data_IF_072220042095
#
_entry.id   IF_072220042095
#
_cell.length_a   1.000
_cell.length_b   1.000
_cell.length_c   1.000
_cell.angle_alpha   90.00
_cell.angle_beta   90.00
_cell.angle_gamma   90.00
#
_symmetry.space_group_name_H-M   'P 1'
#
loop_
_entity.id
_entity.type
_entity.pdbx_description
1 polymer ?
#
# COMPACT_ATOMS: atom_id res chain seq x y z
N UNK A 1 12.71 1.69 17.66
CA UNK A 1 12.60 3.30 16.77
C UNK A 1 12.60 3.43 15.00
N UNK A 2 12.44 4.24 14.79
CA UNK A 2 12.16 4.24 13.78
C UNK A 2 13.62 5.15 13.31
N UNK A 3 14.14 4.90 11.58
CA UNK A 3 15.58 5.73 11.92
C UNK A 3 15.28 7.29 11.61
N UNK A 4 16.47 7.90 11.61
CA UNK A 4 16.32 9.00 11.48
C UNK A 4 17.15 9.29 10.23
N UNK A 5 17.34 10.67 9.68
CA UNK A 5 18.38 10.68 8.32
C UNK A 5 18.01 11.97 7.78
N UNK A 6 18.75 12.47 6.56
CA UNK A 6 17.92 13.89 5.80
C UNK A 6 16.73 13.30 5.32
N UNK A 7 16.83 12.32 4.21
CA UNK A 7 15.75 12.36 3.31
C UNK A 7 15.37 11.00 3.50
N UNK A 8 13.47 10.89 3.43
CA UNK A 8 12.86 9.55 3.30
C UNK A 8 11.79 10.03 2.30
N UNK A 9 11.27 8.34 1.49
CA UNK A 9 10.25 8.09 0.37
C UNK A 9 9.31 7.71 1.15
N UNK A 10 7.90 8.24 0.71
CA UNK A 10 6.80 7.38 1.98
C UNK A 10 6.04 6.94 0.54
N UNK A 11 5.46 5.60 0.70
CA UNK A 11 4.73 5.22 -0.39
C UNK A 11 3.23 5.90 0.17
N UNK A 12 2.84 6.84 -0.67
CA UNK A 12 1.78 7.75 -0.29
C UNK A 12 0.49 8.06 -0.95
N UNK A 13 -0.51 7.46 -0.57
CA UNK A 13 -1.74 7.28 -0.90
C UNK A 13 -3.11 8.02 -0.20
N UNK A 14 -2.27 9.48 0.70
CA UNK A 14 -3.37 10.29 1.30
C UNK A 14 -4.23 9.43 1.86
N UNK A 15 -4.36 8.04 2.22
CA UNK A 15 -5.07 7.57 3.01
C UNK A 15 -4.40 7.91 4.86
N UNK A 16 -5.49 7.51 5.79
CA UNK A 16 -5.25 7.33 7.34
C UNK A 16 -3.98 7.04 7.69
N UNK A 17 -3.74 5.83 7.11
CA UNK A 17 -2.24 5.20 7.51
C UNK A 17 -0.88 5.95 6.98
N UNK A 18 -1.16 6.39 5.83
CA UNK A 18 -0.13 7.03 5.16
C UNK A 18 0.69 8.48 5.38
N UNK A 19 -0.67 9.20 5.25
CA UNK A 19 -0.79 10.53 6.12
C UNK A 19 0.16 10.34 7.36
N UNK A 20 -0.69 9.00 8.29
CA UNK A 20 -0.18 9.06 9.91
C UNK A 20 1.70 8.87 9.81
N UNK A 21 1.92 8.06 8.87
CA UNK A 21 2.97 7.99 8.59
C UNK A 21 4.36 8.64 8.34
N UNK A 22 3.68 9.23 7.12
CA UNK A 22 4.35 11.22 7.16
C UNK A 22 4.29 11.98 8.79
N UNK A 23 3.19 11.93 9.41
CA UNK A 23 3.39 12.80 10.49
C UNK A 23 4.50 12.38 11.90
N UNK A 24 4.57 11.02 11.71
CA UNK A 24 5.47 9.87 12.83
C UNK A 24 6.50 10.87 11.98
N UNK A 25 7.55 10.54 10.91
CA UNK A 25 8.21 10.67 10.75
C UNK A 25 8.60 11.70 10.63
N UNK A 26 8.13 13.15 10.88
CA UNK A 26 8.66 14.52 10.59
C UNK A 26 9.78 14.78 11.16
N UNK A 27 9.75 14.21 12.93
CA UNK A 27 11.11 14.70 13.39
C UNK A 27 11.99 13.94 13.32
N UNK A 28 12.15 12.66 12.77
CA UNK A 28 13.23 12.05 12.26
C UNK A 28 14.05 12.79 10.91
N UNK A 29 13.44 13.12 9.93
CA UNK A 29 14.02 13.36 8.55
C UNK A 29 13.91 15.09 8.52
N UNK A 30 14.52 15.84 7.96
CA UNK A 30 14.41 17.09 7.19
C UNK A 30 13.55 16.97 6.26
N UNK A 31 14.04 16.19 4.84
CA UNK A 31 13.06 16.38 4.19
C UNK A 31 11.65 14.85 3.82
N UNK A 32 10.43 14.47 3.66
CA UNK A 32 9.88 13.87 3.17
C UNK A 32 9.41 13.85 1.85
N UNK A 33 9.67 12.90 1.30
CA UNK A 33 9.21 13.00 -0.62
C UNK A 33 7.82 11.74 0.03
N UNK A 34 6.67 12.21 -0.75
CA UNK A 34 5.10 11.71 -0.15
C UNK A 34 5.28 10.89 -1.83
N UNK A 35 5.33 10.00 -2.04
CA UNK A 35 5.55 9.48 -3.70
C UNK A 35 4.29 8.65 -3.60
N UNK A 36 3.47 9.70 -4.34
CA UNK A 36 1.42 8.58 -5.02
C UNK A 36 1.92 8.27 -6.34
N UNK A 37 1.41 7.15 -6.73
CA UNK A 37 1.65 6.10 -7.70
C UNK A 37 0.13 6.05 -8.57
N UNK A 38 0.58 6.73 -10.38
CA UNK A 38 -0.82 6.78 -10.89
C UNK A 38 -0.76 5.63 -11.85
N UNK A 39 -2.19 4.52 -12.41
CA UNK A 39 -2.01 4.05 -13.28
C UNK A 39 -3.09 3.69 -13.94
N UNK A 40 -3.28 3.57 -14.98
CA UNK A 40 -4.65 2.92 -15.73
C UNK A 40 -6.07 2.66 -15.01
N UNK A 41 -7.03 3.11 -14.43
CA UNK A 41 -8.19 2.94 -12.89
C UNK A 41 -7.66 2.78 -12.29
N UNK A 42 -6.97 3.79 -12.13
CA UNK A 42 -6.85 4.40 -10.96
C UNK A 42 -8.07 5.68 -10.96
N UNK A 43 -8.76 6.73 -10.02
CA UNK A 43 -9.43 7.24 -9.90
C UNK A 43 -8.96 8.09 -9.66
N UNK A 44 -9.06 10.08 -9.19
CA UNK A 44 -9.11 10.49 -8.16
C UNK A 44 -7.38 10.47 -7.59
N UNK A 45 -6.61 10.57 -8.63
CA UNK A 45 -4.80 10.24 -7.64
C UNK A 45 -4.76 11.88 -7.50
N UNK A 46 -5.14 12.51 -7.97
CA UNK A 46 -4.70 13.95 -7.60
C UNK A 46 -5.29 14.54 -6.22
N UNK A 47 -6.19 14.07 -5.81
CA UNK A 47 -6.69 14.52 -4.41
C UNK A 47 -5.95 13.85 -3.36
N UNK A 48 -4.45 13.33 -3.82
CA UNK A 48 -3.70 12.94 -2.24
C UNK A 48 -2.57 14.43 -2.26
N UNK A 49 -2.65 15.34 -3.40
CA UNK A 49 -1.96 16.88 -2.88
C UNK A 49 -2.92 17.33 -2.05
N UNK A 50 -4.22 17.31 -1.23
CA UNK A 50 -4.80 17.81 -0.28
C UNK A 50 -4.56 17.35 1.07
N UNK A 51 -3.87 16.10 0.89
CA UNK A 51 -2.95 15.49 2.38
C UNK A 51 -1.42 15.97 2.60
N UNK A 52 -0.95 15.97 1.04
CA UNK A 52 0.37 16.60 1.22
C UNK A 52 0.79 18.19 1.43
N UNK A 53 -0.94 18.65 1.30
CA UNK A 53 -0.59 20.40 1.23
C UNK A 53 -1.32 20.49 2.84
N UNK A 54 -1.68 19.55 3.37
CA UNK A 54 -2.19 19.59 5.15
C UNK A 54 -0.96 19.00 6.32
N UNK A 55 -0.04 18.52 5.47
CA UNK A 55 1.22 18.12 6.02
C UNK A 55 2.21 19.52 6.01
N UNK A 56 2.19 19.62 4.93
CA UNK A 56 2.94 21.17 4.42
C UNK A 56 2.48 22.21 5.42
N UNK A 57 1.37 22.84 5.49
CA UNK A 57 0.63 23.70 6.16
C UNK A 57 1.22 23.42 7.53
N UNK A 58 0.92 22.19 8.42
CA UNK A 58 1.32 21.81 9.39
C UNK A 58 2.58 21.92 10.20
N UNK A 59 3.51 21.57 9.55
CA UNK A 59 5.14 21.22 9.56
C UNK A 59 5.84 21.90 8.74
N UNK A 60 5.41 22.66 7.50
CA UNK A 60 6.50 23.26 7.13
C UNK A 60 6.44 23.08 5.62
N UNK A 61 6.35 23.98 4.51
CA UNK A 61 6.13 24.12 3.27
C UNK A 61 7.38 23.41 2.74
N UNK A 62 8.40 23.65 2.63
CA UNK A 62 9.40 22.69 1.98
C UNK A 62 10.00 21.68 2.52
N UNK A 63 9.24 21.28 3.20
CA UNK A 63 9.53 19.96 4.25
C UNK A 63 8.87 18.69 3.64
N UNK A 64 7.45 18.52 2.40
CA UNK A 64 6.60 17.35 2.19
C UNK A 64 7.10 18.29 0.64
N UNK A 65 7.69 17.39 -0.60
CA UNK A 65 7.93 17.32 -1.64
C UNK A 65 6.84 15.92 -2.25
N UNK A 66 5.83 16.25 -2.76
CA UNK A 66 4.70 15.36 -3.58
C UNK A 66 4.79 15.22 -4.62
N UNK A 67 4.87 14.06 -5.10
CA UNK A 67 5.46 13.23 -6.97
C UNK A 67 4.50 12.49 -6.66
N UNK A 68 3.90 12.33 -8.18
CA UNK A 68 2.86 11.20 -8.82
C UNK A 68 3.55 10.92 -10.05
N UNK A 69 3.87 9.46 -9.70
CA UNK A 69 4.88 8.59 -10.39
C UNK A 69 3.93 7.76 -11.22
N UNK A 70 4.36 7.54 -12.59
CA UNK A 70 3.25 6.40 -13.13
C UNK A 70 3.98 5.42 -13.04
N UNK A 71 2.91 4.04 -13.16
CA UNK A 71 3.28 2.82 -12.91
C UNK A 71 2.67 1.46 -13.63
N UNK A 72 2.22 2.71 -15.01
CA UNK A 72 1.17 1.63 -16.26
C UNK A 72 1.71 0.50 -16.80
N UNK A 73 3.34 0.78 -17.08
CA UNK A 73 4.19 0.13 -18.15
C UNK A 73 4.72 -1.13 -17.21
N UNK A 74 5.07 -0.49 -15.47
CA UNK A 74 5.83 -1.65 -15.13
C UNK A 74 4.76 -3.18 -14.83
N UNK A 75 3.45 -2.04 -13.90
CA UNK A 75 2.26 -3.22 -14.01
C UNK A 75 2.01 -3.99 -14.26
N UNK A 76 1.86 -3.55 -16.13
CA UNK A 76 1.56 -4.61 -16.91
C UNK A 76 2.93 -5.76 -17.31
N UNK A 77 4.47 -5.43 -17.08
CA UNK A 77 5.21 -6.05 -17.34
C UNK A 77 4.91 -6.84 -16.21
N UNK A 78 4.76 -6.99 -14.82
CA UNK A 78 4.69 -7.48 -13.27
C UNK A 78 3.67 -8.55 -14.10
N UNK A 79 2.55 -8.07 -14.52
CA UNK A 79 1.26 -9.30 -14.70
C UNK A 79 1.63 -9.61 -15.74
N UNK A 80 1.91 -9.65 -16.77
CA UNK A 80 2.17 -10.46 -17.93
C UNK A 80 3.55 -10.88 -18.34
N UNK A 81 4.72 -10.68 -17.42
CA UNK A 81 5.99 -11.06 -18.29
C UNK A 81 5.67 -12.53 -17.68
N UNK A 82 6.53 -13.52 -18.71
CA UNK A 82 5.79 -14.86 -18.20
C UNK A 82 4.71 -15.73 -18.23
N UNK A 83 3.74 -15.15 -18.74
CA UNK A 83 2.18 -15.41 -18.44
C UNK A 83 1.98 -16.78 -18.12
N UNK A 84 2.30 -17.91 -19.36
CA UNK A 84 1.74 -18.91 -19.68
C UNK A 84 2.88 -19.69 -18.82
N UNK A 85 4.03 -19.47 -17.96
CA UNK A 85 4.74 -19.96 -17.08
C UNK A 85 4.28 -19.68 -15.96
N UNK A 86 4.16 -18.47 -15.55
CA UNK A 86 3.31 -18.12 -14.19
C UNK A 86 2.41 -18.93 -13.98
N UNK A 87 0.90 -19.08 -14.62
CA UNK A 87 -0.11 -20.07 -14.88
C UNK A 87 -0.08 -21.48 -14.86
N UNK A 88 1.15 -22.00 -15.47
CA UNK A 88 1.38 -22.93 -14.95
C UNK A 88 1.81 -23.47 -13.67
N UNK A 89 2.92 -22.63 -13.62
CA UNK A 89 3.31 -23.29 -12.03
C UNK A 89 2.54 -22.55 -10.62
N UNK A 90 2.22 -21.18 -10.99
CA UNK A 90 1.20 -20.37 -10.02
C UNK A 90 -0.16 -20.45 -10.44
N UNK A 91 -0.95 -21.17 -11.07
CA UNK A 91 -2.36 -21.00 -11.59
C UNK A 91 -2.83 -19.57 -11.42
N UNK A 92 -4.15 -18.91 -10.80
CA UNK A 92 -4.94 -18.18 -11.18
C UNK A 92 -3.78 -17.28 -10.01
N UNK A 93 -2.72 -17.14 -8.96
CA UNK A 93 -2.11 -15.83 -8.38
C UNK A 93 -1.77 -14.54 -9.06
N UNK A 94 -1.96 -14.93 -10.60
CA UNK A 94 -1.57 -13.75 -11.38
C UNK A 94 -2.69 -12.54 -11.04
N UNK A 95 -3.75 -13.16 -10.81
CA UNK A 95 -5.34 -12.52 -10.67
C UNK A 95 -5.16 -11.98 -9.26
N UNK A 96 -3.64 -11.84 -8.51
CA UNK A 96 -3.55 -11.11 -7.33
C UNK A 96 -3.23 -9.34 -7.90
N UNK A 97 -4.07 -8.77 -8.68
CA UNK A 97 -3.57 -7.43 -8.93
C UNK A 97 -3.70 -6.63 -8.20
N UNK A 98 -3.90 -6.84 -6.54
CA UNK A 98 -3.91 -5.30 -5.73
C UNK A 98 -2.14 -5.70 -5.71
N UNK A 99 -1.61 -6.91 -5.20
CA UNK A 99 -0.75 -6.97 -4.57
C UNK A 99 0.38 -6.91 -6.07
N UNK A 100 0.23 -6.98 -7.58
CA UNK A 100 1.17 -6.57 -8.09
C UNK A 100 1.42 -5.27 -9.06
N UNK A 101 0.24 -4.58 -8.21
CA UNK A 101 -0.10 -3.37 -8.57
C UNK A 101 1.05 -2.53 -7.27
N UNK A 102 0.69 -2.76 -6.11
CA UNK A 102 1.69 -2.80 -4.91
C UNK A 102 3.41 -2.92 -5.38
N UNK A 103 3.49 -3.67 -5.66
CA UNK A 103 5.23 -4.06 -6.20
C UNK A 103 5.49 -3.22 -7.50
N UNK A 104 4.85 -3.22 -8.34
CA UNK A 104 5.17 -1.95 -9.60
C UNK A 104 5.57 -0.68 -8.82
N UNK A 105 4.87 -0.45 -7.79
CA UNK A 105 4.72 0.95 -6.49
C UNK A 105 6.12 0.66 -6.19
N UNK A 106 6.79 -0.27 -5.38
CA UNK A 106 7.93 -0.86 -4.59
C UNK A 106 8.79 -0.61 -5.11
N UNK A 107 9.30 -1.43 -6.84
CA UNK A 107 10.17 -1.10 -8.00
C UNK A 107 9.90 0.35 -8.21
N UNK A 108 9.08 1.00 -8.49
CA UNK A 108 9.61 2.37 -8.87
C UNK A 108 9.59 3.47 -8.37
N UNK A 109 9.62 2.94 -6.48
CA UNK A 109 10.03 3.76 -5.57
C UNK A 109 11.87 3.57 -5.30
N UNK A 110 12.16 1.95 -5.49
CA UNK A 110 13.72 1.90 -5.52
C UNK A 110 14.23 2.92 -6.81
N UNK A 111 14.12 2.92 -7.85
CA UNK A 111 13.76 3.77 -8.55
C UNK A 111 14.22 5.35 -8.69
N UNK A 112 12.92 5.57 -7.81
CA UNK A 112 13.26 7.10 -7.47
C UNK A 112 14.02 7.12 -6.69
N UNK A 113 14.33 7.02 -5.30
CA UNK A 113 15.24 6.60 -4.36
C UNK A 113 16.51 6.52 -4.76
N UNK A 114 17.06 5.86 -5.60
CA UNK A 114 18.78 5.66 -6.53
C UNK A 114 18.69 6.58 -7.49
N UNK A 115 17.49 8.08 -8.14
CA UNK A 115 17.69 8.94 -8.67
C UNK A 115 18.05 10.25 -7.74
N UNK A 116 17.64 10.33 -6.70
CA UNK A 116 17.30 11.19 -5.90
C UNK A 116 18.36 11.03 -4.41
N UNK A 117 19.21 9.80 -4.29
CA UNK A 117 20.04 9.41 -3.16
C UNK A 117 19.08 9.44 -1.87
N UNK A 118 17.75 8.91 -1.88
CA UNK A 118 17.22 8.61 -0.76
C UNK A 118 17.59 7.05 -0.10
N UNK A 119 18.09 6.76 1.21
CA UNK A 119 18.04 5.54 1.86
C UNK A 119 17.04 5.37 2.75
N UNK A 120 16.40 5.64 2.34
CA UNK A 120 15.06 5.18 3.67
C UNK A 120 13.44 5.14 2.90
N UNK A 121 12.92 4.67 3.28
CA UNK A 121 11.75 4.21 2.53
C UNK A 121 10.34 3.64 3.60
N UNK A 122 9.38 4.30 4.04
CA UNK A 122 8.25 3.95 4.46
C UNK A 122 6.74 3.66 3.81
N UNK A 123 6.00 2.64 3.78
CA UNK A 123 4.69 2.58 3.95
C UNK A 123 3.69 2.69 4.95
N UNK A 124 2.00 2.94 4.89
CA UNK A 124 1.18 2.92 5.59
C UNK A 124 1.09 1.09 5.65
N UNK A 125 1.57 0.12 5.41
CA UNK A 125 1.57 -1.16 5.44
C UNK A 125 0.66 -1.06 6.58
N UNK A 126 0.13 -2.06 7.32
CA UNK A 126 -1.31 -2.30 8.46
C UNK A 126 -1.23 -4.20 8.44
N UNK A 127 -1.16 -4.50 9.42
CA UNK A 127 -1.59 -6.38 9.74
C UNK A 127 -2.55 -6.73 9.60
N UNK A 128 -3.99 -5.32 9.75
CA UNK A 128 -5.10 -5.63 9.76
C UNK A 128 -5.54 -5.99 8.10
N UNK A 129 -4.55 -5.96 7.45
CA UNK A 129 -5.18 -6.77 5.87
C UNK A 129 -4.46 -7.46 5.23
N UNK A 130 -4.39 -8.83 6.53
CA UNK A 130 -3.22 -10.13 6.54
C UNK A 130 -3.96 -10.68 5.30
N UNK A 131 -4.98 -10.72 4.60
CA UNK A 131 -5.32 -11.64 3.40
C UNK A 131 -4.65 -10.50 1.91
N UNK A 132 -4.20 -9.52 2.03
CA UNK A 132 -3.65 -8.82 1.16
C UNK A 132 -2.31 -9.34 0.62
N UNK A 133 -1.45 -9.35 -0.46
CA UNK A 133 -0.20 -10.32 -0.15
C UNK A 133 0.80 -8.83 0.39
N UNK A 134 1.03 -7.71 -0.33
CA UNK A 134 1.68 -6.52 0.11
C UNK A 134 1.79 -6.34 1.78
N UNK A 135 0.62 -6.75 2.37
CA UNK A 135 0.56 -6.57 3.97
C UNK A 135 1.01 -8.12 4.43
N UNK A 136 1.43 -9.44 3.93
CA UNK A 136 1.32 -10.58 4.60
C UNK A 136 2.82 -9.94 5.12
N UNK A 137 3.38 -10.79 6.23
CA UNK A 137 4.39 -11.07 6.56
C UNK A 137 5.46 -11.73 5.79
N UNK A 138 5.40 -12.12 5.30
CA UNK A 138 6.21 -13.47 4.49
C UNK A 138 6.77 -12.39 3.10
N UNK A 139 5.69 -11.46 2.49
CA UNK A 139 6.00 -11.10 1.25
C UNK A 139 6.98 -9.75 1.91
N UNK A 140 6.27 -8.88 2.97
CA UNK A 140 6.99 -8.23 3.50
C UNK A 140 8.72 -7.90 3.53
N UNK A 141 8.60 -9.63 4.59
CA UNK A 141 10.24 -10.20 4.26
C UNK A 141 11.04 -10.10 3.54
N UNK A 142 10.48 -10.56 2.41
CA UNK A 142 10.97 -10.54 0.64
C UNK A 142 11.12 -8.84 0.35
N UNK A 143 10.39 -8.07 0.12
CA UNK A 143 10.21 -6.59 -0.01
C UNK A 143 11.12 -6.32 0.70
N UNK A 144 11.30 -5.96 1.93
CA UNK A 144 12.59 -5.87 2.90
C UNK A 144 13.47 -5.98 2.52
N UNK A 145 14.23 -7.68 1.89
CA UNK A 145 15.20 -8.16 1.13
C UNK A 145 15.70 -6.78 -0.17
N UNK A 146 14.74 -7.10 -1.20
CA UNK A 146 14.55 -6.65 -2.26
C UNK A 146 15.16 -4.69 -1.78
N UNK A 147 14.58 -4.18 -0.72
CA UNK A 147 15.11 -3.10 -0.60
C UNK A 147 16.53 -3.06 0.11
N UNK A 148 16.89 -3.80 0.98
CA UNK A 148 18.20 -4.01 1.54
C UNK A 148 19.17 -4.24 0.20
N UNK A 149 18.98 -5.25 -0.92
CA UNK A 149 19.75 -5.50 -2.03
C UNK A 149 20.23 -3.76 -2.89
N UNK A 150 19.14 -3.08 -2.71
CA UNK A 150 19.97 -1.88 -3.31
C UNK A 150 20.23 -0.79 -2.17
N UNK A 151 20.85 -1.14 -0.65
CA UNK A 151 21.14 -0.07 -0.07
C UNK A 151 19.84 0.62 0.47
N UNK A 152 18.76 0.38 0.50
CA UNK A 152 17.78 1.31 0.91
C UNK A 152 17.35 0.35 2.16
N UNK A 153 16.99 1.07 3.36
CA UNK A 153 16.28 0.35 4.58
C UNK A 153 14.58 1.03 4.16
N UNK A 154 14.32 -0.52 4.26
CA UNK A 154 12.22 -0.40 4.24
C UNK A 154 11.71 -0.56 5.49
N UNK A 155 10.96 0.20 6.05
CA UNK A 155 10.44 -0.09 7.55
C UNK A 155 8.71 0.49 7.70
N UNK A 156 7.99 0.26 8.06
CA UNK A 156 6.54 0.33 8.27
C UNK A 156 5.82 0.74 9.51
N UNK A 157 6.31 2.47 9.79
CA UNK A 157 6.04 3.06 11.34
C UNK A 157 4.80 2.71 11.51
N UNK A 158 3.55 2.31 11.11
CA UNK A 158 2.62 2.58 11.37
C UNK A 158 1.93 0.69 11.54
N UNK A 159 2.56 -0.21 11.20
CA UNK A 159 2.07 -1.73 10.50
C UNK A 159 1.40 -2.73 12.72
N UNK A 160 1.92 -1.89 13.39
CA UNK A 160 1.33 -2.35 14.74
C UNK A 160 0.33 -1.76 15.04
N UNK A 161 -0.10 -0.28 14.86
CA UNK A 161 -1.15 0.59 15.35
C UNK A 161 -2.26 -0.09 15.13
N UNK A 162 -2.77 -0.46 14.60
CA UNK A 162 -4.33 -1.64 14.08
C UNK A 162 -4.01 -2.47 14.79
N UNK A 163 -4.27 -3.20 15.87
CA UNK A 163 -4.01 -4.30 16.47
C UNK A 163 -5.16 -5.37 15.48
N UNK A 164 -4.95 -6.86 15.31
CA UNK A 164 -5.83 -7.51 15.08
C UNK A 164 -6.06 -7.83 15.10
N UNK A 165 -7.50 -6.84 14.65
CA UNK A 165 -9.09 -6.71 14.82
C UNK A 165 -9.20 -8.56 14.34
N UNK A 166 -9.77 -9.18 14.73
CA UNK A 166 -10.44 -10.06 15.15
C UNK A 166 -11.88 -10.56 13.91
N UNK A 167 -11.98 -8.79 13.34
CA UNK A 167 -13.31 -8.80 12.49
C UNK A 167 -12.28 -8.98 11.12
N UNK A 168 -11.78 -9.85 10.47
CA UNK A 168 -11.39 -10.71 9.45
C UNK A 168 -12.30 -10.12 8.38
N UNK A 169 -11.83 -9.61 7.30
CA UNK A 169 -12.89 -9.49 6.18
C UNK A 169 -13.63 -10.22 5.56
N UNK A 170 -13.75 -11.61 6.33
CA UNK A 170 -14.55 -12.49 6.41
C UNK A 170 -15.54 -12.68 7.92
N UNK A 171 -16.23 -12.04 7.88
CA UNK A 171 -17.78 -11.49 8.34
C UNK A 171 -19.00 -12.13 6.51
N UNK A 172 -19.32 -13.33 7.13
CA UNK A 172 -20.47 -13.80 6.10
C UNK A 172 -21.65 -12.46 6.07
N UNK A 173 -21.47 -11.57 6.77
CA UNK A 173 -22.15 -10.29 6.86
C UNK A 173 -21.90 -9.58 5.42
N UNK A 174 -20.58 -9.79 4.90
CA UNK A 174 -20.42 -8.70 3.81
C UNK A 174 -21.11 -9.66 2.68
N UNK A 175 -21.76 -11.03 2.65
CA UNK A 175 -22.36 -10.97 1.26
C UNK A 175 -23.79 -11.16 1.36
N UNK A 176 -24.17 -10.17 2.27
CA UNK A 176 -25.73 -9.94 2.41
C UNK A 176 -25.34 -8.17 2.23
N UNK A 177 -24.74 -7.78 2.12
CA UNK A 177 -24.91 -6.55 2.66
C UNK A 177 -24.29 -6.13 0.83
N UNK A 178 -24.33 -6.95 -0.26
CA UNK A 178 -24.31 -6.68 -1.48
C UNK A 178 -25.53 -6.93 -2.34
N UNK A 179 -26.60 -7.87 -1.95
CA UNK A 179 -27.70 -7.84 -2.27
C UNK A 179 -28.69 -7.05 -1.44
N UNK A 180 -28.90 -6.79 -0.31
CA UNK A 180 -30.09 -5.83 -0.07
C UNK A 180 -30.36 -4.55 -0.66
N UNK A 181 -31.42 -4.45 -1.29
CA UNK A 181 -31.62 -3.05 -1.96
C UNK A 181 -33.29 -2.35 -0.55
N UNK A 182 -32.89 -3.12 0.40
CA UNK A 182 -33.65 -2.14 1.78
C UNK A 182 -32.95 -1.75 2.63
N UNK A 183 -31.74 -1.40 2.95
CA UNK A 183 -30.79 -1.38 3.56
C UNK A 183 -29.87 0.13 2.65
N UNK A 184 -30.80 1.45 3.97
CA UNK A 184 -30.41 3.07 2.98
C UNK A 184 -29.09 2.71 3.28
N UNK A 185 -28.28 4.10 2.44
CA UNK A 185 -27.42 4.39 2.38
C UNK A 185 -27.40 5.44 3.49
N UNK A 186 -26.55 4.62 4.85
CA UNK A 186 -26.35 4.97 5.99
C UNK A 186 -25.34 4.93 6.53
N UNK A 187 -24.47 5.66 6.64
CA UNK A 187 -23.01 6.11 7.47
C UNK A 187 -23.82 5.16 9.30
N UNK A 188 -22.93 4.26 9.11
CA UNK A 188 -23.21 3.37 10.54
C UNK A 188 -21.48 4.39 11.72
N UNK A 189 -21.44 4.91 12.25
CA UNK A 189 -20.23 5.38 12.71
C UNK A 189 -19.80 3.93 13.09
N UNK A 190 -18.17 3.65 13.29
CA UNK A 190 -17.82 2.45 14.05
C UNK A 190 -17.88 3.37 15.65
N UNK A 191 -18.28 2.52 16.03
CA UNK A 191 -18.89 2.75 17.44
C UNK A 191 -17.04 2.67 18.31
N UNK A 192 -17.03 4.18 18.71
CA UNK A 192 -15.75 4.15 19.62
C UNK A 192 -15.91 3.15 20.72
N UNK A 193 -14.76 2.50 21.18
CA UNK A 193 -14.90 1.43 22.29
C UNK A 193 -13.82 2.12 23.71
N UNK A 194 -14.43 3.26 23.82
CA UNK A 194 -13.73 4.07 25.37
C UNK A 194 -12.59 3.03 26.33
N UNK A 195 -13.28 2.23 26.49
CA UNK A 195 -12.86 0.60 27.24
C UNK A 195 -11.24 0.37 26.52
N UNK A 196 -11.47 0.45 25.00
CA UNK A 196 -9.92 -0.75 24.60
C UNK A 196 -9.25 0.09 24.28
N UNK A 197 -8.69 1.68 25.09
CA UNK A 197 -7.65 2.18 24.12
C UNK A 197 -7.14 2.03 23.05
N UNK A 198 -7.37 1.96 22.22
CA UNK A 198 -7.17 1.27 20.60
C UNK A 198 -6.62 2.57 20.28
N UNK A 199 -5.28 2.46 19.90
CA UNK A 199 -4.35 4.19 19.65
C UNK A 199 -4.72 3.61 17.84
N UNK A 200 -5.83 3.83 17.52
CA UNK A 200 -5.61 3.98 15.95
C UNK A 200 -5.51 4.65 15.03
N UNK A 201 -4.92 4.67 13.91
CA UNK A 201 -4.28 6.06 12.92
C UNK A 201 -5.44 6.98 12.58
N UNK A 202 -6.13 6.92 12.74
CA UNK A 202 -7.13 7.97 12.94
C UNK A 202 -7.47 8.80 14.27
N UNK A 203 -7.54 8.19 15.23
CA UNK A 203 -7.36 9.10 16.61
C UNK A 203 -6.02 9.80 16.56
N UNK A 204 -4.83 9.27 16.09
CA UNK A 204 -3.47 9.76 16.18
C UNK A 204 -3.56 10.85 15.63
N UNK A 205 -3.94 11.19 14.53
CA UNK A 205 -4.29 11.68 13.47
C UNK A 205 -5.51 13.06 13.84
N UNK A 206 -6.24 12.74 14.53
CA UNK A 206 -6.53 13.55 15.03
C UNK A 206 -5.95 14.54 16.28
N UNK A 207 -5.80 13.59 17.01
CA UNK A 207 -5.03 14.10 18.30
C UNK A 207 -3.66 15.01 17.87
N UNK A 208 -3.04 14.64 16.53
CA UNK A 208 -2.28 16.04 15.83
C UNK A 208 -2.82 17.29 15.46
N UNK A 209 -4.19 17.73 15.16
CA UNK A 209 -5.26 18.08 14.51
C UNK A 209 -4.61 17.82 13.02
N UNK A 210 -4.56 16.83 12.56
CA UNK A 210 -4.76 16.22 11.10
C UNK A 210 -5.67 15.49 10.76
N UNK A 211 -6.56 15.69 11.18
CA UNK A 211 -8.17 14.74 10.86
C UNK A 211 -9.05 15.76 11.92
N UNK A 212 -10.18 16.04 11.66
CA UNK A 212 -11.26 16.36 11.95
C UNK A 212 -11.67 15.85 12.73
N UNK A 213 -11.98 14.26 13.39
CA UNK A 213 -12.14 13.62 13.96
C UNK A 213 -11.71 12.36 14.01
N UNK A 214 -11.43 11.64 15.16
CA UNK A 214 -11.03 10.08 15.68
C UNK A 214 -11.02 8.91 14.63
N UNK A 215 -12.55 9.16 14.07
CA UNK A 215 -12.66 7.99 13.27
C UNK A 215 -13.03 7.93 11.36
N UNK A 216 -11.76 8.61 11.35
CA UNK A 216 -12.07 9.11 9.26
C UNK A 216 -11.32 8.17 8.73
N UNK A 217 -10.64 6.88 8.98
CA UNK A 217 -10.51 5.73 7.94
C UNK A 217 -11.69 5.23 7.60
N UNK A 218 -12.07 4.99 5.88
CA UNK A 218 -12.59 4.59 5.21
C UNK A 218 -13.96 5.66 5.32
N UNK A 219 -13.83 6.75 6.08
CA UNK A 219 -15.22 7.53 6.08
C UNK A 219 -15.21 8.39 4.20
N UNK A 220 -16.38 9.29 4.23
CA UNK A 220 -16.38 9.90 3.31
C UNK A 220 -15.11 11.15 3.13
N UNK A 221 -14.40 11.57 4.45
CA UNK A 221 -13.57 12.38 4.28
C UNK A 221 -12.50 11.58 3.76
N UNK A 222 -12.03 9.98 4.31
CA UNK A 222 -10.84 9.68 3.54
C UNK A 222 -11.07 9.04 2.45
N UNK A 223 -11.99 8.50 2.22
CA UNK A 223 -12.59 8.07 0.72
C UNK A 223 -12.01 9.72 -0.55
N UNK A 224 -12.34 10.51 0.11
CA UNK A 224 -12.11 11.76 -1.38
C UNK A 224 -10.88 12.43 -1.16
N UNK A 225 -10.10 11.78 -0.37
CA UNK A 225 -8.24 11.94 -0.04
C UNK A 225 -7.27 10.87 -0.74
N UNK A 226 -8.32 9.99 -1.23
CA UNK A 226 -7.18 8.63 -1.90
C UNK A 226 -7.61 8.26 -3.17
N UNK A 227 -6.57 8.10 -3.79
CA UNK A 227 -6.73 7.20 -5.53
C UNK A 227 -7.97 5.72 -4.99
N UNK A 228 -8.72 5.95 -6.23
CA UNK A 228 -9.91 4.95 -6.41
C UNK A 228 -9.81 3.72 -6.87
N UNK A 229 -9.26 2.59 -6.78
CA UNK A 229 -9.23 1.42 -7.52
C UNK A 229 -10.59 0.39 -7.65
N UNK A 230 -11.06 0.17 -8.25
CA UNK A 230 -12.57 -0.86 -8.16
C UNK A 230 -11.71 -2.29 -8.51
N UNK A 231 -10.29 -2.47 -9.18
CA UNK A 231 -9.67 -4.18 -9.92
C UNK A 231 -9.90 -4.79 -8.64
N UNK A 232 -9.60 -4.21 -7.29
CA UNK A 232 -10.03 -4.66 -5.95
C UNK A 232 -11.17 -6.31 -6.28
N UNK A 233 -11.92 -5.87 -6.91
CA UNK A 233 -12.88 -7.35 -7.05
C UNK A 233 -12.32 -7.85 -7.47
N UNK A 234 -11.74 -8.12 -8.92
CA UNK A 234 -10.84 -9.35 -9.41
C UNK A 234 -10.15 -10.05 -8.18
N UNK A 235 -9.70 -9.33 -7.48
CA UNK A 235 -8.90 -10.21 -6.40
C UNK A 235 -9.50 -10.69 -5.25
N UNK A 236 -10.53 -10.30 -4.94
CA UNK A 236 -11.80 -10.84 -4.01
C UNK A 236 -12.29 -12.15 -4.92
N UNK A 237 -12.59 -12.24 -6.76
CA UNK A 237 -13.45 -13.15 -6.72
C UNK A 237 -12.39 -14.93 -6.72
N UNK A 238 -11.15 -14.05 -6.73
CA UNK A 238 -9.87 -15.14 -6.70
C UNK A 238 -9.58 -15.29 -5.47
N UNK A 239 -9.59 -14.79 -4.60
CA UNK A 239 -8.54 -15.26 -3.46
C UNK A 239 -9.64 -15.88 -2.38
N UNK A 240 -11.06 -14.91 -2.24
CA UNK A 240 -12.33 -15.01 -1.34
C UNK A 240 -13.13 -16.51 -2.02
N UNK A 241 -13.48 -16.68 -3.19
CA UNK A 241 -14.12 -16.88 -3.97
C UNK A 241 -14.08 -18.41 -4.48
N UNK A 242 -12.38 -18.28 -5.30
CA UNK A 242 -12.38 -19.39 -5.61
C UNK A 242 -10.90 -20.50 -4.86
N UNK A 243 -9.82 -19.32 -4.58
CA UNK A 243 -9.16 -20.03 -3.44
C UNK A 243 -9.33 -21.10 -2.22
N UNK A 244 -9.92 -19.61 -1.36
CA UNK A 244 -9.99 -19.85 0.08
C UNK A 244 -11.59 -20.86 0.17
N UNK A 245 -12.07 -21.53 -0.91
CA UNK A 245 -13.11 -22.52 -1.36
C UNK A 245 -12.57 -23.80 -1.09
N UNK A 246 -11.25 -23.61 -1.67
CA UNK A 246 -10.75 -25.51 -1.87
C UNK A 246 -10.04 -25.38 -0.58
N UNK A 247 -9.12 -24.30 0.00
CA UNK A 247 -7.85 -24.41 0.06
C UNK A 247 -7.60 -23.29 1.45
N UNK A 248 -6.70 -24.37 2.64
CA UNK A 248 -6.64 -23.11 3.55
C UNK A 248 -5.89 -21.95 3.60
N UNK A 249 -5.69 -20.61 4.18
CA UNK A 249 -5.52 -19.85 4.74
C UNK A 249 -3.49 -19.68 4.66
N UNK A 250 -3.30 -20.93 5.29
CA UNK A 250 -2.29 -21.26 5.52
C UNK A 250 -1.32 -21.44 4.21
N UNK A 251 -2.30 -22.55 3.14
CA UNK A 251 -2.32 -22.86 1.75
C UNK A 251 -1.65 -21.41 0.99
N UNK A 252 -3.08 -20.54 1.16
CA UNK A 252 -3.08 -19.32 0.57
C UNK A 252 -1.74 -18.82 0.85
N UNK A 253 -1.75 -18.27 2.08
CA UNK A 253 -0.48 -17.22 2.44
C UNK A 253 0.94 -17.85 1.85
N UNK A 254 1.25 -19.30 1.81
CA UNK A 254 1.98 -19.95 1.62
C UNK A 254 2.92 -19.73 0.21
N UNK A 255 1.53 -20.20 -0.95
CA UNK A 255 1.54 -19.84 -2.23
C UNK A 255 1.83 -18.53 -2.42
N UNK A 256 1.08 -17.64 -1.84
CA UNK A 256 0.71 -15.83 -2.28
C UNK A 256 2.58 -15.58 -2.15
N UNK A 257 3.08 -16.02 -0.80
CA UNK A 257 4.57 -15.51 -0.24
C UNK A 257 5.71 -16.16 -1.73
N UNK A 258 5.57 -17.62 -1.95
CA UNK A 258 6.58 -18.44 -3.36
C UNK A 258 5.97 -17.70 -4.16
N UNK A 259 5.17 -16.78 -5.16
CA UNK A 259 4.78 -16.56 -5.79
C UNK A 259 5.14 -15.36 -6.37
N UNK A 260 5.22 -14.02 -4.93
CA UNK A 260 5.83 -12.54 -4.65
C UNK A 260 7.11 -12.75 -4.39
N UNK A 261 7.87 -14.13 -3.96
CA UNK A 261 9.29 -14.09 -3.71
C UNK A 261 9.73 -14.18 -5.73
N UNK A 262 9.42 -15.13 -6.26
CA UNK A 262 9.66 -14.95 -7.37
C UNK A 262 9.14 -14.09 -8.24
N UNK A 263 8.30 -13.29 -8.00
CA UNK A 263 8.18 -12.04 -8.93
C UNK A 263 9.30 -10.59 -8.73
N UNK A 264 9.35 -10.73 -6.80
CA UNK A 264 10.64 -10.11 -6.65
C UNK A 264 11.86 -10.07 -7.05
N UNK A 265 12.23 -11.38 -7.31
CA UNK A 265 13.49 -11.91 -7.64
C UNK A 265 13.42 -11.41 -9.14
N UNK A 266 12.80 -11.23 -10.34
CA UNK A 266 12.09 -11.31 -11.46
C UNK A 266 12.65 -9.54 -11.38
N UNK A 267 12.39 -8.68 -10.13
CA UNK A 267 11.89 -7.19 -10.62
C UNK A 267 13.74 -6.87 -10.26
N UNK A 268 14.35 -7.49 -8.87
CA UNK A 268 15.51 -7.22 -8.70
C UNK A 268 16.21 -7.37 -9.95
N UNK A 269 16.25 -8.23 -10.93
CA UNK A 269 17.22 -8.88 -11.77
C UNK A 269 16.59 -7.54 -12.90
N UNK A 270 15.14 -7.23 -12.88
CA UNK A 270 14.97 -5.91 -13.83
C UNK A 270 16.10 -4.64 -13.60
N UNK A 271 15.42 -3.94 -12.36
CA UNK A 271 16.41 -3.27 -11.73
C UNK A 271 18.17 -3.14 -12.17
N UNK A 272 18.82 -4.29 -11.91
CA UNK A 272 20.29 -4.33 -12.07
C UNK A 272 20.19 -4.00 -13.58
N UNK A 273 19.68 -4.60 -14.37
CA UNK A 273 19.64 -4.23 -15.42
C UNK A 273 19.93 -2.48 -16.38
N UNK A 274 20.85 -2.41 -16.76
CA UNK A 274 21.51 -0.80 -17.65
C UNK A 274 21.31 -1.24 -18.70
N UNK A 275 19.70 -1.03 -19.48
CA UNK A 275 19.71 -0.98 -20.47
C UNK A 275 18.26 0.29 -21.03
N UNK A 276 18.12 0.43 -22.60
CA UNK A 276 17.46 1.37 -22.65
C UNK A 276 15.77 1.26 -22.65
N UNK A 277 15.58 0.14 -23.11
CA UNK A 277 14.26 -1.10 -22.81
C UNK A 277 13.59 -1.20 -21.63
N UNK A 278 14.55 -1.39 -20.71
CA UNK A 278 13.81 -1.13 -19.30
C UNK A 278 14.37 -0.34 -18.48
N UNK A 279 14.58 0.95 -18.92
CA UNK A 279 14.38 2.35 -18.29
C UNK A 279 12.79 3.29 -18.76
N UNK A 280 12.45 2.07 -20.54
CA UNK A 280 11.49 3.12 -20.62
C UNK A 280 10.31 1.85 -20.33
N UNK A 281 10.10 0.96 -19.40
CA UNK A 281 9.18 -0.12 -18.51
C UNK A 281 9.32 0.90 -17.40
N UNK A 282 10.09 1.34 -16.30
CA UNK A 282 10.62 1.35 -15.09
C UNK A 282 10.10 3.20 -15.35
N UNK A 283 10.10 3.66 -16.33
CA UNK A 283 9.88 4.75 -16.40
C UNK A 283 11.04 6.49 -16.42
N UNK A 284 11.20 7.36 -17.11
CA UNK A 284 11.51 8.31 -16.42
C UNK A 284 11.06 8.84 -15.02
N UNK A 285 11.73 9.84 -14.38
CA UNK A 285 11.47 10.96 -13.68
C UNK A 285 11.24 11.66 -14.23
#
# INVERSE_FOLDING_TARGET
MNPSGERVAILFSGGTDSTLTAALLEKSFDNIHLVTYNRFGFHETDNTAVQAQLLRDKFGQDRFIHEILNVDKLFKHISYENYFSNIRKYGFFNLSTCGLCKLSMHVRTIKYCNDNDIKFVADGANQAMSMFPAQMKGVIDELKKMYEHFGITYFNPVFELDGPEEKGFIEKSNLLLINDHTVPDIEKPLVYNEEKKTFTPGETLFKMGLAPNPNVKGSKYDRKRQPRCFQFIIFNIFAIKYFLQKHTYEEYRDKTVDFYKSKISRMINLLEKDDKKVQKIIGKI
#
